data_IF_947408524780
#
_entry.id   IF_947408524780
#
_cell.length_a   1.000
_cell.length_b   1.000
_cell.length_c   1.000
_cell.angle_alpha   90.00
_cell.angle_beta   90.00
_cell.angle_gamma   90.00
#
_symmetry.space_group_name_H-M   'P 1'
#
loop_
_entity.id
_entity.type
_entity.pdbx_description
1 polymer ?
#
# COMPACT_ATOMS: atom_id res chain seq x y z
N UNK A 1 -10.66 39.90 31.16
CA UNK A 1 -9.67 39.32 32.02
C UNK A 1 -10.10 37.76 31.88
N UNK A 2 -9.66 37.00 31.30
CA UNK A 2 -9.66 35.21 30.77
C UNK A 2 -9.92 34.46 32.15
N UNK A 3 -10.54 33.55 32.26
CA UNK A 3 -10.47 32.25 32.79
C UNK A 3 -10.44 31.29 32.28
N UNK A 4 -9.13 30.36 32.07
CA UNK A 4 -8.68 29.68 31.60
C UNK A 4 -8.71 28.37 32.72
N UNK A 5 -9.37 27.20 31.91
CA UNK A 5 -9.99 26.63 32.72
C UNK A 5 -8.72 25.38 33.17
N UNK A 6 -8.43 25.13 34.33
CA UNK A 6 -7.97 24.23 34.94
C UNK A 6 -8.62 22.89 34.54
N UNK A 7 -8.35 22.23 33.22
CA UNK A 7 -8.51 20.60 33.28
C UNK A 7 -8.04 19.72 34.34
N UNK A 8 -9.35 19.40 34.96
CA UNK A 8 -8.68 18.46 36.29
C UNK A 8 -8.26 17.20 35.65
N UNK A 9 -6.98 17.08 36.52
CA UNK A 9 -5.65 15.87 36.25
C UNK A 9 -5.91 14.64 36.19
N UNK A 10 -7.28 14.38 37.71
CA UNK A 10 -7.87 13.09 37.71
C UNK A 10 -9.08 12.91 36.84
N UNK A 11 -9.80 13.78 36.40
CA UNK A 11 -11.02 13.87 34.89
C UNK A 11 -9.49 13.15 33.60
N UNK A 12 -8.72 14.01 33.40
CA UNK A 12 -7.90 13.53 32.22
C UNK A 12 -7.22 11.96 32.43
N UNK A 13 -7.00 11.62 33.56
CA UNK A 13 -6.23 10.30 34.02
C UNK A 13 -7.59 9.36 33.63
N UNK A 14 -8.53 8.99 34.23
CA UNK A 14 -9.48 8.80 33.93
C UNK A 14 -10.14 8.24 32.26
N UNK A 15 -9.64 9.77 31.55
CA UNK A 15 -10.17 9.75 30.10
C UNK A 15 -8.91 8.52 29.34
N UNK A 16 -7.76 8.71 30.22
CA UNK A 16 -6.39 7.97 29.27
C UNK A 16 -6.64 6.73 29.45
N UNK A 17 -7.23 6.00 30.96
CA UNK A 17 -7.29 4.86 31.16
C UNK A 17 -8.09 4.15 30.47
N UNK A 18 -9.27 4.71 30.18
CA UNK A 18 -10.93 4.28 29.01
C UNK A 18 -10.02 4.26 27.50
N UNK A 19 -9.22 5.68 27.44
CA UNK A 19 -8.69 5.10 25.92
C UNK A 19 -8.20 3.85 25.52
N UNK A 20 -7.00 3.54 26.68
CA UNK A 20 -6.32 2.59 26.73
C UNK A 20 -7.09 1.10 26.85
N UNK A 21 -7.89 1.28 27.54
CA UNK A 21 -8.89 0.18 27.15
C UNK A 21 -9.43 -0.23 25.85
N UNK A 22 -9.72 1.13 25.29
CA UNK A 22 -10.34 0.94 24.08
C UNK A 22 -9.11 0.41 23.06
N UNK A 23 -8.26 1.19 22.67
CA UNK A 23 -7.25 0.99 21.94
C UNK A 23 -6.75 -0.56 22.41
N UNK A 24 -6.71 -1.50 23.78
CA UNK A 24 -6.62 -2.65 23.74
C UNK A 24 -7.40 -3.97 22.98
N UNK A 25 -9.05 -3.41 23.06
CA UNK A 25 -9.97 -4.46 22.51
C UNK A 25 -10.56 -3.98 21.15
N UNK A 26 -9.98 -2.44 20.73
CA UNK A 26 -10.82 -2.65 19.06
C UNK A 26 -10.06 -3.38 18.07
N UNK A 27 -10.40 -3.72 17.17
CA UNK A 27 -9.86 -4.39 16.06
C UNK A 27 -9.24 -3.88 15.91
N UNK A 28 -7.37 -4.52 15.27
CA UNK A 28 -6.69 -3.82 14.61
C UNK A 28 -6.82 -4.58 13.06
N UNK A 29 -6.32 -3.86 12.46
CA UNK A 29 -6.13 -4.18 10.81
C UNK A 29 -4.77 -4.41 10.67
N UNK A 30 -3.87 -5.40 9.77
CA UNK A 30 -2.59 -4.91 9.34
C UNK A 30 -3.21 -4.18 8.05
N UNK A 31 -2.20 -2.99 8.28
CA UNK A 31 -2.09 -1.93 6.62
C UNK A 31 -0.90 -2.59 5.63
N UNK A 32 -1.04 -2.54 4.83
CA UNK A 32 -0.19 -2.88 3.58
C UNK A 32 -0.29 -1.55 2.73
N UNK A 33 0.91 -0.80 2.43
CA UNK A 33 1.17 0.12 1.42
C UNK A 33 2.13 -0.17 0.05
N UNK A 34 1.36 -0.34 -1.02
CA UNK A 34 2.39 -0.18 -2.15
C UNK A 34 2.23 0.41 -3.28
N UNK A 35 3.46 0.98 -4.19
CA UNK A 35 3.36 1.64 -5.08
C UNK A 35 3.09 1.31 -6.19
N UNK A 36 2.14 2.39 -7.02
CA UNK A 36 2.40 1.93 -8.49
C UNK A 36 3.15 3.00 -9.00
N UNK A 37 4.19 2.65 -9.80
CA UNK A 37 5.20 3.16 -10.58
C UNK A 37 5.13 2.85 -12.02
N UNK A 38 4.76 4.01 -12.75
CA UNK A 38 4.65 3.33 -14.46
C UNK A 38 5.88 3.92 -15.07
N UNK A 39 6.33 3.62 -16.30
CA UNK A 39 7.45 4.09 -17.54
C UNK A 39 6.41 5.30 -18.20
N UNK A 40 6.95 5.99 -19.37
CA UNK A 40 6.58 7.15 -20.57
C UNK A 40 5.60 5.56 -20.90
N UNK A 41 5.92 4.07 -21.53
CA UNK A 41 5.16 3.48 -21.91
C UNK A 41 4.10 2.89 -21.54
N UNK A 42 3.79 3.26 -20.39
CA UNK A 42 2.29 2.86 -19.30
C UNK A 42 3.02 1.72 -18.55
N UNK A 43 4.15 0.86 -19.09
CA UNK A 43 4.36 -0.59 -18.25
C UNK A 43 4.40 0.21 -16.73
N UNK A 44 3.93 -0.94 -16.02
CA UNK A 44 4.37 -0.84 -14.33
C UNK A 44 5.15 -1.93 -14.10
N UNK A 45 6.15 -0.85 -12.80
CA UNK A 45 7.26 -1.99 -12.36
C UNK A 45 6.65 -2.82 -11.24
N UNK A 46 7.21 -4.11 -11.64
CA UNK A 46 6.97 -4.99 -10.84
C UNK A 46 8.87 -5.32 -10.20
N UNK A 47 8.55 -6.14 -9.05
CA UNK A 47 9.51 -6.54 -7.95
C UNK A 47 9.57 -7.99 -8.72
N UNK A 48 10.31 -9.24 -8.81
CA UNK A 48 10.73 -10.30 -8.31
C UNK A 48 11.60 -10.55 -7.19
N UNK A 49 10.42 -10.77 -6.22
CA UNK A 49 10.65 -11.23 -4.75
C UNK A 49 11.87 -11.97 -4.74
N UNK A 50 12.83 -12.69 -3.65
CA UNK A 50 13.84 -13.75 -3.25
C UNK A 50 12.69 -14.84 -2.39
N UNK A 51 11.42 -14.51 -2.13
CA UNK A 51 11.07 -15.51 -1.14
C UNK A 51 9.47 -16.45 -1.74
N UNK A 52 9.19 -15.54 -2.85
CA UNK A 52 8.10 -16.62 -3.36
C UNK A 52 8.12 -16.36 -4.91
N UNK A 53 7.12 -17.10 -5.61
CA UNK A 53 7.38 -17.32 -7.02
C UNK A 53 6.82 -16.35 -7.92
N UNK A 54 5.67 -15.54 -7.19
CA UNK A 54 4.73 -14.03 -7.58
C UNK A 54 5.62 -12.98 -7.61
N UNK A 55 6.08 -12.08 -8.59
CA UNK A 55 6.31 -10.85 -8.07
C UNK A 55 4.96 -10.13 -7.73
N UNK A 56 5.95 -8.88 -7.66
CA UNK A 56 4.42 -8.06 -6.67
C UNK A 56 4.66 -6.67 -6.70
N UNK A 57 4.11 -5.69 -6.53
CA UNK A 57 4.53 -3.91 -6.18
C UNK A 57 5.14 -3.49 -5.17
N UNK A 58 5.99 -2.95 -5.44
CA UNK A 58 7.13 -2.41 -4.45
C UNK A 58 6.09 -1.84 -3.11
N UNK A 59 6.70 -2.19 -2.04
CA UNK A 59 6.04 -1.41 -0.69
C UNK A 59 5.91 -2.94 0.25
N UNK A 60 5.21 -2.72 0.90
CA UNK A 60 5.24 -3.55 2.54
C UNK A 60 4.17 -3.41 3.62
N UNK A 61 4.33 -3.96 4.54
CA UNK A 61 3.98 -3.52 5.76
C UNK A 61 3.65 -2.84 6.33
N UNK A 62 3.08 -1.99 6.88
CA UNK A 62 2.74 -0.43 7.68
C UNK A 62 3.11 -0.77 8.75
N UNK A 63 3.97 -0.28 9.47
CA UNK A 63 4.61 -0.43 10.81
C UNK A 63 3.96 -0.01 11.53
N UNK A 64 3.57 -0.01 13.15
CA UNK A 64 3.22 0.12 14.05
C UNK A 64 3.21 1.76 14.48
N UNK A 65 2.32 2.53 13.99
CA UNK A 65 2.24 4.23 14.56
C UNK A 65 2.64 4.96 13.12
N UNK A 66 2.80 3.90 12.24
CA UNK A 66 3.62 4.89 10.81
C UNK A 66 1.98 4.88 9.92
N UNK A 67 1.81 6.28 8.90
CA UNK A 67 1.05 6.48 7.98
C UNK A 67 1.52 5.25 6.76
N UNK A 68 0.14 4.86 6.17
CA UNK A 68 0.52 3.99 4.94
C UNK A 68 1.42 4.80 3.74
N UNK A 69 0.97 6.66 3.65
CA UNK A 69 2.11 6.85 2.85
C UNK A 69 3.53 7.20 3.16
N UNK A 70 3.42 7.16 4.41
CA UNK A 70 4.98 7.35 4.95
C UNK A 70 5.85 5.80 4.71
N UNK A 71 4.72 4.50 4.82
CA UNK A 71 5.20 3.40 4.76
C UNK A 71 5.56 3.31 3.19
N UNK A 72 5.15 3.56 2.32
CA UNK A 72 5.23 3.33 0.58
C UNK A 72 6.67 3.99 0.55
N UNK A 73 6.51 5.61 1.30
CA UNK A 73 8.07 5.74 0.40
C UNK A 73 8.92 5.05 1.58
N UNK A 74 8.90 4.97 2.64
CA UNK A 74 9.91 4.39 3.44
C UNK A 74 9.97 2.75 2.95
N UNK A 75 9.51 2.13 2.22
CA UNK A 75 9.87 0.53 1.91
C UNK A 75 9.99 1.03 -0.03
N UNK A 76 9.94 1.74 -0.38
CA UNK A 76 10.47 2.14 -1.70
C UNK A 76 12.29 2.38 -1.63
N UNK A 77 12.23 3.53 -0.43
CA UNK A 77 13.72 3.68 -0.27
C UNK A 77 14.51 3.20 0.20
N UNK A 78 13.93 1.97 1.32
CA UNK A 78 14.53 0.92 1.32
C UNK A 78 15.12 -0.45 0.50
N UNK A 79 13.91 -0.62 -0.21
CA UNK A 79 13.82 -2.01 -0.80
C UNK A 79 14.26 -1.18 -2.78
N UNK A 80 14.32 -0.66 -3.05
CA UNK A 80 14.80 -0.02 -3.82
C UNK A 80 16.32 1.32 -4.42
N UNK A 81 16.16 1.93 -3.55
CA UNK A 81 17.67 3.24 -3.10
C UNK A 81 17.06 4.48 -3.48
N UNK A 82 15.67 4.31 -3.83
CA UNK A 82 15.45 5.37 -4.25
C UNK A 82 14.47 6.55 -3.77
N UNK A 83 14.11 7.90 -3.47
CA UNK A 83 13.42 8.21 -3.13
C UNK A 83 11.76 8.78 -4.49
N UNK A 84 10.61 8.31 -3.79
CA UNK A 84 9.77 8.77 -4.30
C UNK A 84 8.84 9.74 -3.74
N UNK A 85 7.85 11.02 -4.60
CA UNK A 85 7.22 11.38 -3.82
C UNK A 85 5.47 10.44 -4.07
N UNK A 86 4.65 10.84 -3.31
CA UNK A 86 3.20 10.08 -3.41
C UNK A 86 2.63 11.10 -4.19
N UNK A 87 1.84 11.14 -5.04
CA UNK A 87 1.17 11.97 -6.69
C UNK A 87 -0.43 11.80 -5.88
N UNK A 88 -1.03 10.66 -5.55
CA UNK A 88 -2.62 10.03 -5.16
C UNK A 88 -2.30 8.74 -4.46
N UNK A 89 -3.65 8.78 -4.34
CA UNK A 89 -4.44 6.92 -3.93
C UNK A 89 -4.98 6.65 -4.86
N UNK A 90 -4.91 5.35 -5.67
CA UNK A 90 -5.45 5.00 -6.78
C UNK A 90 -6.62 3.65 -6.14
N UNK A 91 -6.50 2.73 -5.02
CA UNK A 91 -7.07 2.24 -4.55
C UNK A 91 -6.92 1.83 -3.55
N UNK A 92 -8.07 1.72 -2.56
CA UNK A 92 -7.95 0.60 -1.07
C UNK A 92 -8.64 -0.67 -1.44
N UNK A 93 -7.91 -1.81 -0.90
CA UNK A 93 -8.74 -3.24 -1.32
C UNK A 93 -8.66 -3.99 0.51
N UNK A 94 -9.16 -4.06 1.07
CA UNK A 94 -9.68 -4.89 1.65
C UNK A 94 -9.69 -5.96 1.36
N UNK A 95 -8.57 -7.41 1.99
CA UNK A 95 -8.24 -8.28 1.86
C UNK A 95 -8.81 -9.13 3.17
N UNK A 96 -9.67 -10.11 2.88
CA UNK A 96 -9.58 -10.97 3.64
C UNK A 96 -8.76 -12.13 4.25
N UNK A 97 -9.27 -12.62 5.40
CA UNK A 97 -7.87 -13.76 5.65
C UNK A 97 -7.60 -15.22 4.73
N UNK A 98 -6.03 -15.01 4.73
CA UNK A 98 -5.79 -15.93 3.88
C UNK A 98 -4.42 -16.73 5.00
N UNK A 99 -4.06 -18.23 4.39
CA UNK A 99 -3.33 -19.04 4.91
C UNK A 99 -2.71 -18.35 5.72
N UNK A 100 -4.14 -18.62 7.27
CA UNK A 100 -3.44 -18.42 8.80
C UNK A 100 -3.16 -16.56 9.05
N UNK A 101 -3.27 -15.37 8.05
CA UNK A 101 -3.66 -14.67 8.12
C UNK A 101 -4.52 -13.61 8.52
N UNK A 102 -5.01 -13.10 9.21
CA UNK A 102 -5.88 -12.22 9.46
C UNK A 102 -6.31 -11.13 8.41
N UNK A 103 -6.91 -10.58 8.28
CA UNK A 103 -7.38 -9.75 7.31
C UNK A 103 -6.80 -8.40 7.44
N UNK A 104 -6.86 -8.13 6.12
CA UNK A 104 -5.65 -6.52 5.66
C UNK A 104 -6.47 -5.18 4.63
N UNK A 105 -6.18 -4.81 4.99
CA UNK A 105 -6.30 -3.25 4.35
C UNK A 105 -5.42 -2.73 3.48
N UNK A 106 -5.16 -2.96 2.13
CA UNK A 106 -4.11 -2.65 1.32
C UNK A 106 -3.83 -1.44 0.73
N UNK A 107 -3.40 -0.27 0.73
CA UNK A 107 -3.17 1.61 -0.07
C UNK A 107 -2.65 1.23 -1.34
N UNK A 108 -3.40 1.52 -2.53
CA UNK A 108 -1.73 1.46 -3.80
C UNK A 108 -2.01 3.02 -4.00
N UNK A 109 -0.73 3.30 -3.57
CA UNK A 109 -0.31 4.72 -4.02
C UNK A 109 0.03 4.84 -5.57
N UNK A 110 -0.28 6.27 -6.03
CA UNK A 110 0.75 6.54 -7.49
C UNK A 110 1.56 7.24 -7.14
N UNK A 111 2.93 6.41 -8.22
CA UNK A 111 3.99 6.94 -7.62
C UNK A 111 4.46 7.67 -9.26
N UNK A 112 3.71 8.38 -10.03
CA UNK A 112 3.59 8.92 -11.26
C UNK A 112 4.48 8.00 -12.27
N UNK A 113 4.93 8.53 -12.96
CA UNK A 113 5.56 7.95 -14.26
C UNK A 113 6.93 8.63 -14.38
N UNK A 114 8.00 7.89 -14.78
CA UNK A 114 9.85 8.23 -14.55
C UNK A 114 10.09 7.26 -16.04
N UNK A 115 10.98 7.75 -16.47
CA UNK A 115 11.88 7.15 -17.80
C UNK A 115 11.96 5.47 -17.19
N UNK A 116 12.44 4.78 -18.39
CA UNK A 116 12.18 3.28 -18.29
C UNK A 116 14.07 3.02 -17.82
N UNK A 117 14.63 3.95 -17.93
CA UNK A 117 16.29 4.33 -17.56
C UNK A 117 16.17 4.58 -15.84
N UNK A 118 15.14 4.56 -15.49
CA UNK A 118 15.09 4.94 -13.71
C UNK A 118 15.59 3.17 -12.67
N UNK A 119 15.48 2.53 -13.39
CA UNK A 119 15.68 1.11 -12.95
C UNK A 119 17.68 1.15 -12.76
N UNK A 120 18.02 1.64 -13.77
CA UNK A 120 19.76 1.87 -13.66
C UNK A 120 20.31 1.87 -12.60
N UNK A 121 19.59 3.12 -12.10
CA UNK A 121 20.09 3.65 -10.61
C UNK A 121 20.03 2.50 -9.61
N UNK A 122 18.81 1.47 -9.65
CA UNK A 122 18.42 1.12 -8.41
C UNK A 122 19.39 0.43 -7.79
N UNK A 123 19.15 0.94 -6.11
CA UNK A 123 20.28 0.03 -5.17
C UNK A 123 19.31 -1.28 -4.83
N UNK A 124 18.69 -2.86 -5.06
CA UNK A 124 18.10 -3.52 -4.61
C UNK A 124 18.69 -4.06 -3.43
N UNK A 125 17.33 -4.27 -2.74
CA UNK A 125 17.59 -4.73 -1.58
C UNK A 125 17.44 -6.51 -1.71
N UNK A 126 18.67 -7.43 -1.92
CA UNK A 126 19.05 -8.38 -2.24
C UNK A 126 18.39 -9.26 -1.11
N UNK A 127 18.31 -9.20 -0.35
CA UNK A 127 17.31 -10.27 0.46
C UNK A 127 15.73 -10.23 0.29
N UNK A 128 15.08 -9.05 -0.46
CA UNK A 128 13.99 -9.14 -0.43
C UNK A 128 14.03 -9.20 -2.28
N UNK A 129 14.34 -8.46 -2.79
CA UNK A 129 13.84 -8.37 -3.98
C UNK A 129 15.31 -8.60 -4.99
N UNK A 130 14.86 -9.74 -6.18
CA UNK A 130 16.41 -10.62 -6.81
C UNK A 130 16.26 -9.40 -8.00
N UNK A 131 15.37 -8.78 -8.70
CA UNK A 131 15.04 -8.07 -9.79
C UNK A 131 13.80 -7.15 -9.81
N UNK A 132 14.00 -6.13 -10.66
CA UNK A 132 13.01 -5.27 -11.13
C UNK A 132 12.90 -5.35 -12.75
N UNK A 133 11.42 -4.91 -12.94
CA UNK A 133 10.80 -5.57 -14.45
C UNK A 133 9.53 -4.58 -14.91
N UNK A 134 10.04 -3.90 -15.80
CA UNK A 134 8.65 -3.14 -16.87
C UNK A 134 7.87 -3.93 -17.28
N UNK A 135 6.38 -4.28 -17.13
CA UNK A 135 5.51 -5.00 -17.07
C UNK A 135 4.25 -4.59 -18.03
N UNK A 136 4.41 -4.62 -19.39
CA UNK A 136 3.22 -3.96 -19.52
C UNK A 136 2.01 -4.26 -19.11
N UNK A 137 0.64 -3.87 -18.94
CA UNK A 137 -0.52 -4.03 -18.50
C UNK A 137 -1.26 -5.18 -19.19
N UNK A 138 -1.42 -5.83 -20.33
CA UNK A 138 -1.37 -7.11 -20.74
C UNK A 138 -1.15 -8.28 -20.17
N UNK A 139 0.37 -7.81 -19.76
CA UNK A 139 1.04 -9.19 -19.19
C UNK A 139 1.06 -9.72 -18.12
N UNK A 140 0.32 -8.36 -17.04
CA UNK A 140 0.84 -8.39 -15.35
C UNK A 140 0.32 -10.08 -14.75
N UNK A 141 -0.79 -10.16 -15.51
CA UNK A 141 -1.89 -11.32 -15.02
C UNK A 141 -0.97 -13.00 -15.20
N UNK A 142 0.41 -12.58 -15.47
CA UNK A 142 1.33 -13.81 -15.85
C UNK A 142 2.33 -13.97 -15.30
N UNK A 143 2.66 -12.71 -14.30
CA UNK A 143 3.67 -12.08 -13.39
C UNK A 143 3.32 -11.87 -11.77
N UNK A 144 2.39 -11.79 -11.72
CA UNK A 144 1.45 -11.20 -10.19
C UNK A 144 0.69 -12.34 -9.40
N UNK A 145 0.07 -12.18 -8.21
CA UNK A 145 -0.86 -13.00 -7.85
C UNK A 145 -2.28 -12.62 -8.33
N UNK A 146 -2.90 -13.57 -8.26
CA UNK A 146 -4.31 -13.34 -9.14
C UNK A 146 -4.78 -11.91 -8.60
N UNK A 147 -5.24 -12.00 -7.21
CA UNK A 147 -5.75 -10.40 -6.79
C UNK A 147 -4.84 -9.42 -6.75
N UNK A 148 -3.93 -9.43 -7.09
CA UNK A 148 -2.92 -8.26 -7.92
C UNK A 148 -2.76 -8.03 -8.93
N UNK A 149 -3.45 -9.07 -10.10
CA UNK A 149 -3.37 -8.70 -11.03
C UNK A 149 -5.31 -7.81 -11.11
N UNK A 150 -6.25 -8.32 -10.59
CA UNK A 150 -7.74 -7.61 -10.72
C UNK A 150 -7.70 -6.45 -10.52
N UNK A 151 -6.66 -6.33 -9.19
CA UNK A 151 -6.66 -4.71 -8.52
C UNK A 151 -6.21 -3.93 -9.76
N UNK A 152 -5.06 -4.09 -10.23
CA UNK A 152 -4.33 -3.49 -11.25
C UNK A 152 -4.94 -3.31 -12.55
N UNK A 153 -5.50 -4.22 -13.16
CA UNK A 153 -7.04 -4.14 -14.43
C UNK A 153 -7.99 -3.30 -13.76
N UNK A 154 -8.45 -3.19 -12.45
CA UNK A 154 -9.51 -2.39 -12.29
C UNK A 154 -9.05 -0.92 -11.98
N UNK A 155 -7.79 -0.31 -11.53
CA UNK A 155 -6.86 1.00 -11.33
C UNK A 155 -6.02 1.35 -13.00
N UNK A 156 -5.66 0.45 -13.66
CA UNK A 156 -5.53 0.66 -15.19
C UNK A 156 -6.64 1.23 -16.42
N UNK A 157 -7.86 0.26 -16.00
CA UNK A 157 -8.38 0.35 -16.95
C UNK A 157 -9.70 1.53 -16.97
N UNK A 158 -9.79 2.15 -15.77
CA UNK A 158 -10.69 3.18 -15.61
C UNK A 158 -9.87 4.77 -16.21
N UNK A 159 -8.54 4.57 -16.34
CA UNK A 159 -8.29 5.73 -16.72
C UNK A 159 -7.97 6.40 -15.37
N UNK A 160 -7.15 8.16 -15.22
CA UNK A 160 -7.30 8.72 -14.34
C UNK A 160 -8.30 8.79 -14.02
N UNK A 161 -9.06 8.23 -12.84
CA UNK A 161 -10.00 8.48 -12.14
C UNK A 161 -10.42 9.39 -11.08
N UNK A 162 -11.41 10.29 -11.32
CA UNK A 162 -11.36 11.69 -10.58
C UNK A 162 -11.26 10.81 -8.61
N UNK A 163 -11.30 9.67 -8.18
CA UNK A 163 -11.21 8.73 -6.90
C UNK A 163 -10.91 7.65 -7.27
N UNK A 164 -9.91 7.37 -5.55
CA UNK A 164 -9.70 6.25 -5.14
C UNK A 164 -10.47 5.50 -5.33
N UNK A 165 -10.50 4.26 -5.98
CA UNK A 165 -11.26 2.92 -6.18
C UNK A 165 -11.16 1.87 -4.87
N UNK A 166 -12.11 1.79 -4.29
CA UNK A 166 -12.63 0.47 -2.95
C UNK A 166 -12.77 -0.65 -3.46
N UNK A 167 -12.39 -1.69 -3.20
CA UNK A 167 -12.06 -2.99 -3.57
C UNK A 167 -12.36 -3.93 -1.73
N UNK A 168 -12.92 -5.15 -2.31
CA UNK A 168 -13.00 -6.74 -1.68
C UNK A 168 -12.63 -7.50 -2.42
N UNK A 169 -11.21 -8.11 -1.93
CA UNK A 169 -10.32 -9.21 -2.62
C UNK A 169 -10.19 -8.89 -4.10
N UNK A 170 -10.08 -7.63 -4.02
CA UNK A 170 -9.78 -7.14 -5.90
C UNK A 170 -11.43 -6.91 -6.65
N UNK A 171 -12.11 -6.73 -5.61
CA UNK A 171 -13.72 -7.14 -6.39
C UNK A 171 -14.37 -5.83 -5.77
N UNK A 172 -15.58 -4.84 -6.89
CA UNK A 172 -16.40 -4.14 -6.65
C UNK A 172 -17.38 -4.91 -5.37
N UNK A 173 -17.42 -4.28 -4.26
CA UNK A 173 -18.16 -4.49 -3.37
C UNK A 173 -19.96 -4.11 -3.70
N UNK A 174 -20.18 -5.16 -3.49
CA UNK A 174 -21.89 -5.20 -3.89
C UNK A 174 -22.13 -5.50 -5.45
N UNK A 175 -21.26 -6.21 -5.99
CA UNK A 175 -21.47 -6.57 -7.55
C UNK A 175 -22.15 -7.98 -7.48
N UNK A 176 -23.07 -8.07 -7.88
CA UNK A 176 -23.77 -9.10 -8.83
C UNK A 176 -22.97 -10.17 -9.61
N UNK A 177 -22.01 -10.70 -9.26
CA UNK A 177 -21.45 -11.76 -10.14
C UNK A 177 -22.36 -12.45 -11.08
#
# INVERSE_FOLDING_TARGET
MADAGETDTATESRRHAAINILNSRLPRKRNIAQGLLRNEDGEVLLCELAYKGEWDLPGGVVDPKESPAACVVREISEELGVAVGVDGLSAVNWLPPWRGWDDAVLFLFDLGAVERSFVDGLTLLRREIRAVHWVAPADLADHVAPYTARMLERVLDGGSTAYPIYLENSETPGGMG
#
